data_IF_994710926769
#
_entry.id   IF_994710926769
#
_cell.length_a   1.000
_cell.length_b   1.000
_cell.length_c   1.000
_cell.angle_alpha   90.00
_cell.angle_beta   90.00
_cell.angle_gamma   90.00
#
_symmetry.space_group_name_H-M   'P 1'
#
loop_
_entity.id
_entity.type
_entity.pdbx_description
1 polymer ?
#
# COMPACT_ATOMS: atom_id res chain seq x y z
N UNK A 1 -55.09 27.51 57.81
CA UNK A 1 -54.14 26.97 59.04
C UNK A 1 -52.95 26.39 58.13
N UNK A 2 -51.90 26.38 57.86
CA UNK A 2 -50.27 25.88 57.20
C UNK A 2 -50.42 24.24 57.13
N UNK A 3 -50.58 23.65 55.74
CA UNK A 3 -49.44 22.45 55.72
C UNK A 3 -48.84 22.60 54.54
N UNK A 4 -47.80 23.23 54.22
CA UNK A 4 -46.73 21.95 53.89
C UNK A 4 -46.74 21.40 52.36
N UNK A 5 -46.47 21.77 51.60
CA UNK A 5 -45.05 21.46 50.69
C UNK A 5 -45.01 20.36 49.62
N UNK A 6 -45.37 20.48 48.39
CA UNK A 6 -44.52 19.58 47.22
C UNK A 6 -43.87 20.80 46.36
N UNK A 7 -42.75 19.82 47.08
CA UNK A 7 -41.50 20.24 45.80
C UNK A 7 -41.61 19.17 44.83
N UNK A 8 -41.87 19.89 43.91
CA UNK A 8 -41.61 19.77 42.29
C UNK A 8 -40.01 19.35 42.33
N UNK A 9 -39.40 18.51 41.40
CA UNK A 9 -38.35 18.21 41.24
C UNK A 9 -37.09 19.63 40.12
N UNK A 10 -36.77 20.49 40.92
CA UNK A 10 -36.14 21.39 40.01
C UNK A 10 -35.05 20.85 39.39
N UNK A 11 -35.10 20.23 37.79
CA UNK A 11 -34.37 20.23 36.69
C UNK A 11 -35.37 20.70 35.73
N UNK A 12 -35.31 21.96 35.15
CA UNK A 12 -35.44 22.37 34.25
C UNK A 12 -34.49 23.48 33.81
N UNK A 13 -32.75 23.39 34.05
CA UNK A 13 -31.99 23.82 33.04
C UNK A 13 -32.15 23.76 31.76
N UNK A 14 -32.41 24.18 30.59
CA UNK A 14 -32.68 24.30 29.53
C UNK A 14 -31.04 23.58 28.86
N UNK A 15 -31.15 22.75 28.97
CA UNK A 15 -29.32 22.56 28.82
C UNK A 15 -30.01 21.07 27.61
N UNK A 16 -30.03 21.54 26.11
CA UNK A 16 -30.36 20.29 25.31
C UNK A 16 -28.98 19.51 25.25
N UNK A 17 -28.72 18.54 25.67
CA UNK A 17 -27.92 17.62 24.85
C UNK A 17 -27.61 17.65 24.05
N UNK A 18 -26.34 18.14 23.04
CA UNK A 18 -25.60 17.95 22.15
C UNK A 18 -26.44 16.52 21.49
N UNK A 19 -27.24 16.12 20.35
CA UNK A 19 -27.73 15.29 20.01
C UNK A 19 -25.77 14.45 19.35
N UNK A 20 -25.55 13.34 19.64
CA UNK A 20 -23.88 12.92 19.02
C UNK A 20 -24.73 11.83 17.95
N UNK A 21 -24.35 11.85 16.81
CA UNK A 21 -24.70 11.37 15.59
C UNK A 21 -23.42 9.85 15.88
N UNK A 22 -23.90 9.08 15.89
CA UNK A 22 -23.02 7.72 15.87
C UNK A 22 -23.12 6.94 15.21
N UNK A 23 -23.86 7.39 13.49
CA UNK A 23 -24.68 6.10 13.04
C UNK A 23 -23.15 6.02 11.75
N UNK A 24 -22.03 6.82 11.77
CA UNK A 24 -20.87 6.74 11.19
C UNK A 24 -20.15 5.46 12.25
N UNK A 25 -20.57 5.50 13.17
CA UNK A 25 -19.07 4.10 14.10
C UNK A 25 -19.83 2.97 14.08
N UNK A 26 -21.50 2.91 13.96
CA UNK A 26 -21.90 1.96 13.98
C UNK A 26 -21.68 1.76 12.11
N UNK A 27 -21.35 2.13 11.55
CA UNK A 27 -21.00 1.48 9.95
C UNK A 27 -19.81 0.81 9.99
N UNK A 28 -19.16 1.85 10.42
CA UNK A 28 -17.63 1.61 10.80
C UNK A 28 -17.62 0.20 11.40
N UNK A 29 -18.32 0.07 12.51
CA UNK A 29 -17.74 -1.36 13.03
C UNK A 29 -18.71 -2.70 12.33
N UNK A 30 -20.00 -2.81 11.59
CA UNK A 30 -21.01 -3.03 11.37
C UNK A 30 -20.17 -3.62 9.83
N UNK A 31 -18.89 -2.83 9.21
CA UNK A 31 -17.88 -3.23 8.24
C UNK A 31 -16.50 -4.00 8.82
N UNK A 32 -16.98 -4.07 9.70
CA UNK A 32 -15.47 -4.57 10.15
C UNK A 32 -15.23 -6.14 10.16
N UNK A 33 -14.09 -6.81 9.24
CA UNK A 33 -13.93 -7.84 9.70
C UNK A 33 -13.17 -8.46 11.05
N UNK A 34 -14.28 -9.50 11.82
CA UNK A 34 -13.84 -9.93 13.07
C UNK A 34 -12.36 -11.06 13.37
N UNK A 35 -12.64 -11.78 12.05
CA UNK A 35 -11.49 -12.65 11.64
C UNK A 35 -10.43 -12.04 10.46
N UNK A 36 -9.23 -12.58 11.04
CA UNK A 36 -7.86 -12.37 10.02
C UNK A 36 -7.20 -13.71 9.18
N UNK A 37 -8.06 -13.79 8.44
CA UNK A 37 -7.20 -14.50 7.05
C UNK A 37 -5.77 -14.58 7.45
N UNK A 38 -5.07 -16.15 7.23
CA UNK A 38 -3.69 -16.25 8.11
C UNK A 38 -3.39 -17.55 7.00
N UNK A 39 -2.67 -17.95 6.37
CA UNK A 39 -2.23 -19.05 5.25
C UNK A 39 -0.82 -19.39 6.32
N UNK A 40 -0.18 -20.58 6.02
CA UNK A 40 1.09 -21.11 6.17
C UNK A 40 2.00 -21.39 5.29
N UNK A 41 3.26 -20.58 5.27
CA UNK A 41 4.39 -21.55 4.49
C UNK A 41 4.71 -22.81 4.35
N UNK A 42 4.84 -23.33 3.42
CA UNK A 42 5.10 -24.89 3.21
C UNK A 42 6.30 -25.57 2.95
N UNK A 43 6.44 -24.59 1.75
CA UNK A 43 7.89 -24.65 1.27
C UNK A 43 8.87 -23.25 1.02
N UNK A 44 10.17 -23.66 1.01
CA UNK A 44 10.51 -23.11 -0.11
C UNK A 44 11.70 -23.55 -0.62
N UNK A 45 11.63 -23.04 -2.46
CA UNK A 45 12.18 -23.89 -3.30
C UNK A 45 13.15 -22.20 -4.20
N UNK A 46 14.12 -22.70 -3.77
CA UNK A 46 14.86 -21.50 -4.55
C UNK A 46 14.62 -20.17 -4.18
N UNK A 47 14.18 -19.33 -5.19
CA UNK A 47 13.57 -17.40 -4.50
C UNK A 47 12.05 -18.27 -4.05
N UNK A 48 11.29 -19.32 -4.59
CA UNK A 48 10.17 -18.83 -4.56
C UNK A 48 9.30 -19.41 -3.35
N UNK A 49 8.44 -18.91 -2.13
CA UNK A 49 7.94 -19.86 -1.09
C UNK A 49 6.99 -19.92 -1.68
N UNK A 50 6.39 -21.69 -1.34
CA UNK A 50 4.69 -21.87 -1.39
C UNK A 50 4.75 -22.04 -0.14
N UNK A 51 2.69 -21.75 -0.32
CA UNK A 51 2.41 -21.49 1.14
C UNK A 51 0.54 -21.75 0.58
N UNK A 52 0.13 -22.20 1.88
CA UNK A 52 -1.67 -22.50 1.88
C UNK A 52 -2.05 -21.16 2.43
N UNK A 53 -2.60 -20.32 1.49
CA UNK A 53 -3.42 -18.97 1.79
C UNK A 53 -4.45 -18.64 1.27
N UNK A 54 -5.92 -19.01 1.54
CA UNK A 54 -7.05 -19.26 1.28
C UNK A 54 -7.59 -17.48 0.98
N UNK A 55 -7.93 -17.29 -0.34
CA UNK A 55 -8.57 -16.23 -0.65
C UNK A 55 -7.79 -15.10 -1.30
N UNK A 56 -6.34 -15.44 -1.94
CA UNK A 56 -5.83 -14.30 -2.23
C UNK A 56 -5.67 -14.46 -3.82
N UNK A 57 -5.37 -13.37 -4.43
CA UNK A 57 -5.07 -13.14 -6.32
C UNK A 57 -3.72 -12.99 -6.60
N UNK A 58 -3.71 -13.50 -7.81
CA UNK A 58 -2.52 -12.81 -8.33
C UNK A 58 -1.90 -11.53 -8.36
N UNK A 59 -0.50 -11.04 -8.05
CA UNK A 59 -0.19 -10.03 -7.73
C UNK A 59 -0.78 -9.49 -6.50
N UNK A 60 -1.32 -9.88 -5.51
CA UNK A 60 -1.90 -9.88 -3.96
C UNK A 60 -0.37 -9.56 -3.15
N UNK A 61 -0.71 -8.31 -2.92
CA UNK A 61 0.75 -8.13 -1.53
C UNK A 61 0.64 -9.02 -0.31
N UNK A 62 1.16 -9.99 -0.07
CA UNK A 62 1.36 -10.94 1.41
C UNK A 62 2.38 -10.36 2.33
N UNK A 63 2.67 -10.36 3.76
CA UNK A 63 3.36 -10.03 4.58
C UNK A 63 3.73 -11.59 5.18
N UNK A 64 5.06 -12.22 5.35
CA UNK A 64 5.97 -13.34 6.05
C UNK A 64 6.17 -12.89 7.14
N UNK A 65 5.63 -13.88 8.31
CA UNK A 65 6.14 -13.36 9.70
C UNK A 65 6.95 -14.43 9.94
N UNK A 66 8.26 -14.11 9.78
CA UNK A 66 8.90 -15.05 10.82
C UNK A 66 9.43 -15.58 12.00
N UNK A 67 9.28 -16.10 12.55
CA UNK A 67 9.47 -16.84 13.85
C UNK A 67 10.09 -15.94 14.89
N UNK A 68 11.13 -14.88 14.12
CA UNK A 68 11.49 -13.82 15.10
C UNK A 68 10.67 -12.59 14.82
N UNK A 69 9.62 -12.37 15.87
CA UNK A 69 8.71 -11.36 16.55
C UNK A 69 8.98 -10.37 16.07
N UNK A 70 10.90 -10.07 16.15
CA UNK A 70 11.05 -8.51 16.08
C UNK A 70 11.31 -8.07 14.82
N UNK A 71 11.80 -8.83 14.14
CA UNK A 71 12.17 -9.16 12.57
C UNK A 71 10.72 -8.34 11.72
N UNK A 72 10.66 -7.25 11.21
CA UNK A 72 10.03 -7.08 10.14
C UNK A 72 9.45 -8.16 9.45
N UNK A 73 8.09 -8.02 8.78
CA UNK A 73 7.79 -8.77 7.96
C UNK A 73 8.17 -8.85 6.68
N UNK A 74 8.14 -9.52 5.91
CA UNK A 74 9.11 -10.09 4.59
C UNK A 74 8.01 -9.33 3.41
N UNK A 75 7.78 -8.60 2.81
CA UNK A 75 7.20 -8.35 1.82
C UNK A 75 6.83 -9.79 0.53
N UNK A 76 5.89 -10.37 0.24
CA UNK A 76 5.99 -10.68 -0.89
C UNK A 76 4.60 -10.91 -1.65
N UNK A 77 5.13 -10.79 -3.21
CA UNK A 77 4.15 -11.45 -4.17
C UNK A 77 3.27 -12.43 -4.49
N UNK A 78 2.24 -12.75 -4.84
CA UNK A 78 1.67 -14.24 -5.33
C UNK A 78 1.61 -13.64 -6.86
N UNK A 79 2.71 -14.57 -7.34
CA UNK A 79 3.21 -14.49 -8.43
C UNK A 79 2.42 -15.77 -9.33
N UNK A 80 1.48 -16.84 -8.52
CA UNK A 80 0.99 -17.73 -9.00
C UNK A 80 0.25 -18.84 -7.90
N UNK A 81 0.07 -19.86 -8.86
CA UNK A 81 -0.77 -20.63 -7.79
C UNK A 81 -0.28 -22.32 -8.37
N UNK A 82 -0.02 -23.40 -8.08
CA UNK A 82 0.64 -24.68 -8.54
C UNK A 82 -0.47 -25.58 -6.70
N UNK A 83 -0.98 -26.98 -7.76
CA UNK A 83 -1.71 -28.09 -7.24
C UNK A 83 -2.84 -26.88 -5.99
N UNK A 84 -2.82 -27.04 -4.59
CA UNK A 84 -3.19 -26.50 -3.95
C UNK A 84 -2.55 -25.28 -3.18
N UNK A 85 -1.04 -24.97 -3.47
CA UNK A 85 -0.84 -23.78 -2.87
C UNK A 85 -0.08 -22.57 -3.61
N UNK A 86 0.15 -21.68 -3.22
CA UNK A 86 0.61 -20.35 -3.69
C UNK A 86 1.74 -19.86 -4.27
N UNK A 87 2.35 -19.79 -4.71
CA UNK A 87 3.48 -19.26 -5.26
C UNK A 87 3.89 -17.49 -4.70
N UNK A 88 4.90 -17.56 -3.54
CA UNK A 88 5.04 -16.31 -3.06
C UNK A 88 6.06 -16.05 -3.60
N UNK A 89 6.56 -14.90 -4.20
CA UNK A 89 8.35 -14.04 -4.12
C UNK A 89 8.66 -13.05 -3.46
N UNK A 90 8.96 -13.38 -2.08
CA UNK A 90 9.70 -12.20 -1.46
C UNK A 90 9.94 -10.87 -2.40
N UNK A 91 10.18 -9.94 -1.76
CA UNK A 91 10.15 -9.13 -2.02
C UNK A 91 11.97 -7.81 -1.59
N UNK A 92 12.35 -9.12 -0.68
CA UNK A 92 13.28 -8.94 0.42
C UNK A 92 14.29 -9.81 0.41
N UNK A 93 14.90 -9.48 1.61
CA UNK A 93 15.90 -11.01 2.31
C UNK A 93 15.19 -12.12 2.18
N UNK A 94 15.66 -13.15 2.46
CA UNK A 94 14.76 -14.58 2.54
C UNK A 94 15.21 -15.29 3.92
N UNK A 95 16.37 -14.51 4.91
CA UNK A 95 16.19 -15.25 5.85
C UNK A 95 15.15 -14.99 7.25
N UNK A 96 15.24 -16.77 7.39
CA UNK A 96 14.47 -16.18 8.73
C UNK A 96 13.00 -16.88 8.15
N UNK A 97 12.62 -17.10 6.74
CA UNK A 97 11.36 -17.68 6.06
C UNK A 97 11.49 -19.13 6.58
N UNK A 98 10.93 -19.63 7.07
CA UNK A 98 10.39 -21.16 7.27
C UNK A 98 9.15 -21.71 7.02
N UNK A 99 9.47 -23.14 7.17
CA UNK A 99 7.52 -23.67 7.14
C UNK A 99 7.04 -23.08 8.38
N UNK A 100 5.60 -23.35 8.30
CA UNK A 100 4.99 -23.12 9.67
C UNK A 100 4.96 -21.36 9.76
N UNK A 101 5.60 -20.68 9.20
CA UNK A 101 5.63 -18.72 9.02
C UNK A 101 4.07 -18.37 8.74
N UNK A 102 3.44 -17.83 9.36
CA UNK A 102 2.24 -17.11 8.89
C UNK A 102 2.74 -16.45 7.83
N UNK A 103 1.61 -16.53 7.09
CA UNK A 103 1.23 -15.71 5.60
C UNK A 103 0.14 -14.84 5.87
N UNK A 104 0.33 -13.38 5.67
CA UNK A 104 -0.44 -12.54 6.29
C UNK A 104 -1.05 -11.52 4.88
N UNK A 105 -2.52 -11.78 3.87
CA UNK A 105 -2.31 -11.40 2.67
C UNK A 105 -3.16 -9.70 3.16
N UNK A 106 -2.59 -8.90 2.18
CA UNK A 106 -3.16 -7.31 2.58
C UNK A 106 -4.39 -7.16 1.81
N UNK A 107 -4.96 -8.08 0.84
CA UNK A 107 -6.42 -8.05 0.32
C UNK A 107 -6.03 -6.61 -1.19
N UNK A 108 -4.64 -6.68 -1.26
CA UNK A 108 -4.41 -5.73 -2.40
C UNK A 108 -2.93 -5.68 -3.05
N UNK A 109 -3.07 -4.82 -3.71
CA UNK A 109 -1.79 -5.44 -4.82
C UNK A 109 -0.38 -3.87 -4.33
N UNK A 110 0.57 -4.43 -4.33
CA UNK A 110 1.51 -3.51 -3.77
C UNK A 110 1.53 -1.80 -4.66
N UNK A 111 1.58 -0.94 -3.65
CA UNK A 111 1.44 0.65 -3.48
C UNK A 111 2.56 1.14 -3.23
N UNK A 112 3.11 2.27 -3.72
CA UNK A 112 4.43 3.17 -3.38
C UNK A 112 3.61 4.51 -2.75
N UNK A 113 4.29 5.30 -2.05
CA UNK A 113 3.87 6.47 -1.64
C UNK A 113 4.28 7.94 -2.96
N UNK A 114 3.26 8.22 -2.83
CA UNK A 114 3.24 9.74 -4.11
C UNK A 114 3.43 11.00 -3.64
N UNK A 115 3.88 11.71 -4.33
CA UNK A 115 3.63 13.54 -4.31
C UNK A 115 5.09 14.59 -3.73
N UNK A 116 4.51 15.53 -3.87
CA UNK A 116 5.67 15.99 -4.45
C UNK A 116 6.99 16.21 -3.31
N UNK A 117 6.74 15.55 -1.90
CA UNK A 117 7.43 15.23 -1.07
C UNK A 117 8.30 14.18 -1.61
N UNK A 118 8.70 13.64 -2.69
CA UNK A 118 9.50 12.82 -3.08
C UNK A 118 10.64 13.19 -4.16
N UNK A 119 10.59 14.53 -4.24
CA UNK A 119 11.40 15.53 -4.99
C UNK A 119 12.82 15.45 -4.26
N UNK A 120 13.84 15.06 -4.48
CA UNK A 120 15.06 15.13 -3.89
C UNK A 120 15.33 14.05 -3.18
N UNK A 121 14.58 13.02 -2.80
CA UNK A 121 15.07 12.04 -1.83
C UNK A 121 15.22 10.57 -2.69
N UNK A 122 16.10 9.93 -2.17
CA UNK A 122 16.57 8.92 -2.98
C UNK A 122 15.28 7.35 -2.03
N UNK A 123 14.87 6.47 -3.04
CA UNK A 123 14.40 5.84 -2.59
C UNK A 123 14.42 4.20 -3.07
N UNK A 124 14.15 3.28 -2.40
CA UNK A 124 14.63 1.94 -3.22
C UNK A 124 13.69 1.63 -4.07
N UNK A 125 13.53 -0.17 -4.25
CA UNK A 125 13.13 -0.45 -5.50
C UNK A 125 11.12 -0.61 -5.06
N UNK A 126 10.93 -0.48 -3.54
CA UNK A 126 9.89 -0.64 -2.77
C UNK A 126 9.01 0.62 -2.41
N UNK A 127 9.98 1.73 -2.55
CA UNK A 127 9.51 3.15 -2.59
C UNK A 127 9.86 3.91 -1.16
N UNK A 128 10.54 2.77 -0.32
CA UNK A 128 10.80 3.02 0.88
C UNK A 128 12.17 3.98 0.83
N UNK A 129 12.12 5.25 1.83
CA UNK A 129 13.22 6.09 1.69
C UNK A 129 14.42 5.28 1.90
N UNK A 130 15.47 5.57 1.17
CA UNK A 130 17.36 5.06 1.80
C UNK A 130 18.35 5.85 2.39
N UNK A 131 17.21 7.18 2.02
CA UNK A 131 17.94 8.31 2.91
C UNK A 131 17.22 8.99 4.60
N UNK A 132 16.35 7.93 4.91
CA UNK A 132 15.37 8.78 5.97
C UNK A 132 16.29 9.15 7.33
N UNK A 133 17.66 8.76 7.63
CA UNK A 133 18.48 8.55 8.83
C UNK A 133 19.20 10.83 8.21
N UNK A 134 19.11 11.17 7.07
CA UNK A 134 19.43 12.66 6.89
C UNK A 134 18.17 13.26 6.46
N UNK A 135 17.24 12.95 6.16
CA UNK A 135 16.29 13.46 5.45
C UNK A 135 14.79 13.01 6.30
N UNK A 136 15.02 12.68 7.05
CA UNK A 136 13.55 12.36 8.09
C UNK A 136 12.54 11.39 7.24
N UNK A 137 11.58 11.27 7.78
CA UNK A 137 10.77 10.15 7.00
C UNK A 137 9.81 11.15 6.09
N UNK A 138 9.31 10.58 4.87
CA UNK A 138 8.60 11.01 3.10
C UNK A 138 7.81 11.08 3.80
N UNK A 139 7.49 12.77 3.41
CA UNK A 139 6.32 13.18 3.18
C UNK A 139 5.35 12.41 2.14
N UNK A 140 4.25 12.65 1.72
CA UNK A 140 3.52 11.87 0.47
C UNK A 140 2.12 12.65 1.07
N UNK A 141 0.92 12.19 -0.53
CA UNK A 141 -0.36 12.86 -0.43
C UNK A 141 -0.59 11.68 -0.59
N UNK A 142 -0.40 10.50 -1.19
CA UNK A 142 -1.28 9.22 -1.80
C UNK A 142 -0.75 8.29 -1.89
N UNK A 143 -1.35 6.78 -1.75
CA UNK A 143 -0.60 5.92 -2.05
C UNK A 143 -0.94 5.32 -3.74
N UNK A 144 -0.14 5.15 -4.89
CA UNK A 144 -0.49 4.62 -5.73
C UNK A 144 0.11 3.31 -6.37
N UNK A 145 -1.10 2.29 -6.71
CA UNK A 145 -0.77 0.85 -6.93
C UNK A 145 0.45 0.83 -8.19
N UNK A 146 1.85 0.49 -7.78
CA UNK A 146 2.55 0.02 -8.92
C UNK A 146 2.01 -0.44 -9.95
N UNK A 147 0.90 -1.26 -10.21
CA UNK A 147 0.89 -2.07 -11.23
C UNK A 147 -0.54 -1.53 -11.46
N UNK A 148 -0.59 -0.73 -12.36
CA UNK A 148 -2.06 0.06 -12.75
C UNK A 148 -1.75 -0.25 -14.30
N UNK A 149 -3.00 -0.02 -14.67
CA UNK A 149 -3.76 0.01 -16.16
C UNK A 149 -2.77 0.82 -17.15
N UNK A 150 -2.39 0.37 -18.27
CA UNK A 150 -1.67 1.74 -18.97
C UNK A 150 -3.09 2.26 -19.65
N UNK A 151 -2.67 3.61 -19.76
CA UNK A 151 -3.63 4.97 -20.26
C UNK A 151 -4.19 4.97 -21.47
N UNK A 152 -5.38 4.71 -21.90
CA UNK A 152 -5.78 4.55 -22.91
C UNK A 152 -4.84 5.13 -24.67
N UNK A 153 -4.68 4.39 -25.46
CA UNK A 153 -3.58 4.81 -26.52
C UNK A 153 -4.34 6.06 -27.10
N UNK A 154 -6.10 6.07 -27.64
CA UNK A 154 -6.86 7.15 -28.05
C UNK A 154 -6.35 8.31 -28.22
N UNK A 155 -6.60 8.13 -26.00
CA UNK A 155 -6.31 9.42 -25.62
C UNK A 155 -4.60 10.08 -25.30
N UNK A 156 -4.25 9.38 -26.40
CA UNK A 156 -2.75 9.97 -25.89
C UNK A 156 -2.20 10.85 -26.36
N UNK A 157 -1.97 12.10 -26.26
CA UNK A 157 -1.50 13.32 -27.39
C UNK A 157 -0.21 12.95 -28.27
N UNK A 158 -0.55 13.53 -29.35
CA UNK A 158 0.64 13.40 -30.25
C UNK A 158 1.69 13.82 -30.00
N UNK A 159 2.90 13.59 -30.14
CA UNK A 159 4.50 14.38 -29.44
C UNK A 159 4.36 15.52 -31.02
N UNK A 160 4.28 16.47 -30.47
CA UNK A 160 4.59 17.75 -31.36
C UNK A 160 5.72 18.91 -30.93
N UNK A 161 5.90 19.00 -29.78
CA UNK A 161 6.88 19.61 -29.00
C UNK A 161 8.42 19.08 -29.10
N UNK A 162 9.09 19.85 -29.55
CA UNK A 162 10.52 19.38 -28.76
C UNK A 162 10.99 19.43 -27.94
N UNK A 163 12.27 18.68 -27.77
CA UNK A 163 12.71 18.91 -25.44
C UNK A 163 14.19 18.87 -26.23
N UNK A 164 14.82 19.91 -25.78
CA UNK A 164 16.12 19.81 -25.90
C UNK A 164 16.76 19.25 -24.81
N UNK A 165 17.83 18.13 -24.57
CA UNK A 165 18.74 17.78 -23.59
C UNK A 165 20.12 17.87 -23.49
N UNK A 166 20.14 19.39 -23.85
CA UNK A 166 21.56 19.98 -23.82
C UNK A 166 22.65 19.54 -24.68
N UNK A 167 22.79 18.00 -25.69
CA UNK A 167 23.57 17.49 -26.08
C UNK A 167 23.53 17.96 -27.69
N UNK A 168 24.64 18.62 -28.06
CA UNK A 168 23.82 18.91 -29.53
C UNK A 168 23.84 17.59 -30.60
N UNK A 169 24.78 16.98 -30.39
CA UNK A 169 24.45 15.67 -31.01
C UNK A 169 22.99 15.30 -31.22
N UNK A 170 22.37 15.11 -29.88
CA UNK A 170 20.99 14.45 -30.01
C UNK A 170 20.05 15.69 -30.41
N UNK A 171 20.31 16.75 -29.89
CA UNK A 171 19.13 18.17 -30.68
C UNK A 171 19.35 18.41 -32.12
N UNK A 172 20.35 18.41 -32.49
CA UNK A 172 20.58 18.78 -33.99
C UNK A 172 19.86 17.19 -35.16
N UNK A 173 20.64 15.72 -34.59
CA UNK A 173 20.53 15.15 -35.29
C UNK A 173 19.66 14.04 -34.92
N UNK A 174 19.72 13.64 -33.62
CA UNK A 174 17.82 12.93 -32.97
C UNK A 174 17.33 13.74 -31.73
N UNK A 175 16.79 14.74 -32.43
CA UNK A 175 15.79 15.48 -32.05
C UNK A 175 14.54 14.81 -31.00
N UNK A 176 14.72 15.29 -30.16
CA UNK A 176 13.91 13.96 -28.89
C UNK A 176 12.70 15.34 -28.39
N UNK A 177 11.20 14.33 -28.68
CA UNK A 177 10.21 15.21 -28.23
C UNK A 177 9.59 15.01 -26.89
N UNK A 178 8.89 15.93 -26.37
CA UNK A 178 7.84 15.78 -25.35
C UNK A 178 7.19 14.61 -25.26
N UNK A 179 7.23 13.69 -24.11
CA UNK A 179 6.33 12.47 -23.78
C UNK A 179 6.92 11.20 -24.92
N UNK A 180 8.29 11.33 -26.03
CA UNK A 180 8.92 10.58 -26.30
C UNK A 180 9.49 9.71 -25.11
N UNK A 181 9.48 8.45 -25.62
CA UNK A 181 10.68 7.23 -25.27
C UNK A 181 11.59 6.73 -25.96
N UNK A 182 13.01 6.74 -25.35
CA UNK A 182 14.36 6.82 -25.89
C UNK A 182 15.01 5.54 -25.26
N UNK A 183 15.38 5.07 -25.92
CA UNK A 183 16.53 4.06 -25.57
C UNK A 183 17.81 4.14 -25.88
N UNK A 184 18.90 3.97 -24.92
CA UNK A 184 20.11 4.13 -24.91
C UNK A 184 20.93 2.78 -25.29
N UNK A 185 21.69 1.94 -26.08
CA UNK A 185 22.61 1.19 -25.93
C UNK A 185 24.21 1.80 -26.08
N UNK A 186 24.79 1.64 -25.44
CA UNK A 186 25.86 1.74 -25.10
C UNK A 186 26.97 0.48 -24.74
#
# INVERSE_FOLDING_TARGET
>A
MQAAAEHAPLFDDGFELPVIDLHKYYRAVASLSTYRIKGKVTELTGLVVKAVVPGVRVGELCYIQTFNSRALPIKAEVVGFKDKEVLLMPLGDLEGIGPGNDVIPTGGCLKVRVGDGLLGRVLDGLGDPIDADTHGPLSYETEYPVMASPPDPLTRKRITQPISVGIRAIDSVLTVGEGQRVGIFA
#
